data_IF_808337411935
#
_entry.id   IF_808337411935
#
_cell.length_a   1.000
_cell.length_b   1.000
_cell.length_c   1.000
_cell.angle_alpha   90.00
_cell.angle_beta   90.00
_cell.angle_gamma   90.00
#
_symmetry.space_group_name_H-M   'P 1'
#
loop_
_entity.id
_entity.type
_entity.pdbx_description
1 polymer ?
#
# COMPACT_ATOMS: atom_id res chain seq x y z
N UNK A 1 4.83 -12.53 15.40
CA UNK A 1 3.74 -11.61 14.69
C UNK A 1 5.10 -9.86 14.19
N UNK A 2 4.83 -9.89 12.99
CA UNK A 2 5.61 -8.51 12.73
C UNK A 2 4.23 -8.13 11.98
N UNK A 3 4.39 -7.00 12.20
CA UNK A 3 3.49 -5.97 11.51
C UNK A 3 3.49 -4.03 11.56
N UNK A 4 3.55 -4.04 10.11
CA UNK A 4 3.50 -2.12 9.58
C UNK A 4 1.85 -1.84 9.24
N UNK A 5 2.32 -0.61 9.53
CA UNK A 5 1.36 0.42 9.14
C UNK A 5 1.58 1.98 9.10
N UNK A 6 0.98 2.54 8.12
CA UNK A 6 1.35 4.15 7.98
C UNK A 6 -0.11 4.99 6.79
N UNK A 7 0.28 6.23 7.14
CA UNK A 7 -0.63 6.48 6.10
C UNK A 7 0.14 7.85 5.36
N UNK A 8 0.06 7.30 4.19
CA UNK A 8 0.54 7.92 2.79
C UNK A 8 -0.39 8.85 2.43
N UNK A 9 0.41 10.30 1.99
CA UNK A 9 -0.57 11.49 1.23
C UNK A 9 0.18 11.36 -0.34
N UNK A 10 -0.54 10.87 -0.76
CA UNK A 10 -1.00 10.62 -2.65
C UNK A 10 -0.40 11.69 -3.44
N UNK A 11 -0.68 13.12 -2.52
CA UNK A 11 -1.02 14.28 -3.58
C UNK A 11 0.68 14.64 -3.58
N UNK A 12 1.57 14.25 -2.14
CA UNK A 12 3.39 14.55 -2.78
C UNK A 12 4.12 13.22 -2.16
N UNK A 13 3.38 12.14 -2.58
CA UNK A 13 4.36 10.56 -2.67
C UNK A 13 4.70 10.52 -0.79
N UNK A 14 3.85 11.32 0.45
CA UNK A 14 4.85 11.38 1.12
C UNK A 14 4.66 10.11 2.60
N UNK A 15 4.85 9.56 2.86
CA UNK A 15 4.83 8.72 4.29
C UNK A 15 4.87 9.77 5.58
N UNK A 16 3.13 10.44 6.08
CA UNK A 16 2.68 11.18 7.18
C UNK A 16 3.20 10.94 8.66
N UNK A 17 3.33 9.27 8.82
CA UNK A 17 3.47 8.60 10.17
C UNK A 17 3.25 6.95 9.94
N UNK A 18 3.99 6.51 10.29
CA UNK A 18 3.99 4.32 10.43
C UNK A 18 4.99 3.81 11.19
N UNK A 19 4.83 2.89 11.02
CA UNK A 19 6.14 1.67 12.13
C UNK A 19 5.77 0.22 11.21
N UNK A 20 6.90 -0.05 10.84
CA UNK A 20 7.51 -1.39 10.57
C UNK A 20 8.62 -0.80 9.67
N UNK A 21 9.39 -1.83 8.99
CA UNK A 21 10.39 -1.76 8.11
C UNK A 21 9.81 -1.62 6.12
N UNK A 22 9.71 -0.65 6.09
CA UNK A 22 8.82 -0.39 4.43
C UNK A 22 9.95 0.78 4.29
N UNK A 23 9.37 1.20 2.45
CA UNK A 23 9.72 2.04 1.89
C UNK A 23 8.09 2.22 0.52
N UNK A 24 7.69 3.41 0.32
CA UNK A 24 6.93 3.58 -0.31
C UNK A 24 7.85 4.31 -1.86
N UNK A 25 7.17 4.16 -3.06
CA UNK A 25 7.60 4.28 -4.39
C UNK A 25 5.98 4.82 -4.99
N UNK A 26 6.01 6.07 -5.69
CA UNK A 26 5.42 6.16 -6.28
C UNK A 26 5.72 6.26 -8.23
N UNK A 27 4.82 5.06 -8.37
CA UNK A 27 5.16 4.86 -10.04
C UNK A 27 4.36 5.38 -11.44
N UNK A 28 3.28 6.25 -10.62
CA UNK A 28 2.23 6.99 -11.36
C UNK A 28 1.19 7.79 -10.76
N UNK A 29 0.36 8.12 -11.54
CA UNK A 29 -0.68 8.97 -10.69
C UNK A 29 -2.01 7.71 -10.29
N UNK A 30 -2.13 7.74 -8.73
CA UNK A 30 -2.48 6.62 -8.20
C UNK A 30 -1.85 5.07 -8.32
N UNK A 31 -0.83 5.32 -8.48
CA UNK A 31 0.03 3.67 -8.90
C UNK A 31 1.09 3.42 -7.76
N UNK A 32 0.95 3.10 -6.93
CA UNK A 32 1.88 3.02 -5.24
C UNK A 32 2.42 1.40 -4.96
N UNK A 33 3.60 1.37 -4.95
CA UNK A 33 4.72 -0.05 -4.66
C UNK A 33 4.73 0.55 -3.07
N UNK A 34 4.68 -0.53 -2.33
CA UNK A 34 4.82 -0.90 -0.76
C UNK A 34 5.89 -1.96 -0.93
N UNK A 35 6.92 -1.41 -0.42
CA UNK A 35 7.90 -2.48 -0.06
C UNK A 35 8.18 -2.89 1.32
N UNK A 36 8.31 -4.32 1.43
CA UNK A 36 8.60 -4.36 2.82
C UNK A 36 9.82 -5.38 2.91
N UNK A 37 10.11 -4.92 3.90
CA UNK A 37 11.77 -5.50 4.26
C UNK A 37 11.71 -6.72 5.36
N UNK A 38 12.48 -7.59 5.39
CA UNK A 38 12.19 -8.96 6.06
C UNK A 38 11.04 -9.48 6.58
N UNK A 39 9.91 -9.30 6.18
CA UNK A 39 8.75 -9.40 6.10
C UNK A 39 8.67 -11.22 6.61
N UNK A 40 9.70 -11.91 6.73
CA UNK A 40 9.59 -13.33 6.80
C UNK A 40 8.63 -14.50 6.71
N UNK A 41 8.74 -14.27 5.06
CA UNK A 41 8.14 -15.16 3.72
C UNK A 41 7.09 -15.53 3.96
N UNK A 42 5.74 -14.98 5.36
CA UNK A 42 4.32 -15.58 4.97
C UNK A 42 3.64 -14.96 4.54
N UNK A 43 2.77 -14.90 3.55
CA UNK A 43 2.11 -13.84 3.24
C UNK A 43 0.78 -12.82 4.00
N UNK A 44 1.23 -11.65 4.19
CA UNK A 44 0.71 -10.70 5.15
C UNK A 44 -1.15 -10.64 4.78
N UNK A 45 -1.63 -10.28 5.66
CA UNK A 45 -2.99 -9.28 5.69
C UNK A 45 -2.82 -8.13 5.34
N UNK A 46 -3.40 -7.75 4.56
CA UNK A 46 -3.47 -6.12 4.23
C UNK A 46 -4.55 -5.53 3.97
N UNK A 47 -4.88 -4.34 5.20
CA UNK A 47 -5.81 -3.70 5.09
C UNK A 47 -5.35 -1.74 4.69
N UNK A 48 -6.64 -1.45 3.99
CA UNK A 48 -6.15 -0.03 3.41
C UNK A 48 -7.70 0.34 3.38
N UNK A 49 -7.68 1.59 4.06
CA UNK A 49 -8.81 2.64 4.26
C UNK A 49 -8.33 3.85 3.73
N UNK A 50 -9.33 4.47 2.41
CA UNK A 50 -9.07 5.47 1.91
C UNK A 50 -9.57 6.49 2.79
N UNK A 51 -8.76 7.86 2.80
CA UNK A 51 -9.81 8.58 3.25
C UNK A 51 -10.98 9.37 2.98
N UNK A 52 -11.46 9.21 1.45
CA UNK A 52 -12.57 9.76 1.25
C UNK A 52 -13.59 8.49 0.98
N UNK A 53 -14.80 8.56 1.28
CA UNK A 53 -15.46 7.27 0.91
C UNK A 53 -15.87 7.24 -0.77
N UNK A 54 -15.38 8.34 -1.55
CA UNK A 54 -15.26 9.05 -2.95
C UNK A 54 -14.30 8.34 -3.93
N UNK A 55 -13.11 8.19 -3.24
CA UNK A 55 -11.87 7.33 -3.47
C UNK A 55 -12.06 5.87 -3.36
N UNK A 56 -13.10 4.94 -4.15
CA UNK A 56 -12.70 3.70 -4.14
C UNK A 56 -11.45 2.71 -4.83
N UNK A 57 -10.77 3.08 -3.42
CA UNK A 57 -9.49 2.56 -3.88
C UNK A 57 -9.54 0.97 -4.67
N UNK A 58 -8.83 1.01 -5.82
CA UNK A 58 -9.16 -0.72 -6.51
C UNK A 58 -7.54 -0.81 -5.74
N UNK A 59 -7.89 -2.20 -4.65
CA UNK A 59 -6.60 -2.71 -3.65
C UNK A 59 -6.59 -3.74 -4.85
N UNK A 60 -5.73 -4.14 -6.03
CA UNK A 60 -5.34 -5.02 -6.92
C UNK A 60 -4.09 -5.72 -6.04
N UNK A 61 -4.18 -6.26 -5.27
CA UNK A 61 -3.36 -7.38 -4.29
C UNK A 61 -1.84 -7.68 -5.64
N UNK A 62 -1.08 -7.11 -6.34
CA UNK A 62 0.18 -8.08 -6.95
C UNK A 62 0.84 -8.43 -5.70
N UNK A 63 0.69 -9.48 -5.11
CA UNK A 63 2.20 -9.83 -4.28
C UNK A 63 3.42 -10.50 -4.76
N UNK A 64 4.24 -9.87 -5.20
CA UNK A 64 5.28 -9.98 -5.82
C UNK A 64 6.68 -10.63 -4.35
N UNK A 65 6.81 -11.96 -4.29
CA UNK A 65 7.68 -12.72 -3.38
C UNK A 65 9.12 -12.51 -4.15
N UNK A 66 10.31 -11.52 -3.32
CA UNK A 66 10.88 -11.77 -4.39
C UNK A 66 12.37 -12.69 -4.20
N UNK A 67 12.30 -12.58 -2.46
CA UNK A 67 13.07 -13.81 -2.29
C UNK A 67 13.14 -14.61 -0.88
N UNK A 68 11.45 -14.41 -0.43
CA UNK A 68 11.47 -14.86 0.38
C UNK A 68 11.39 -14.49 1.96
N UNK A 69 12.01 -13.45 2.11
CA UNK A 69 12.01 -12.75 3.04
C UNK A 69 11.58 -11.06 2.96
N UNK A 70 11.68 -10.98 1.36
CA UNK A 70 10.79 -9.13 1.05
C UNK A 70 9.32 -9.63 0.30
N UNK A 71 8.73 -8.63 0.63
CA UNK A 71 7.33 -8.75 -0.55
C UNK A 71 7.01 -7.16 -0.74
N UNK A 72 6.11 -7.06 -1.83
CA UNK A 72 6.02 -5.68 -3.03
C UNK A 72 4.40 -6.18 -2.70
N UNK A 73 3.82 -5.10 -2.31
CA UNK A 73 2.58 -4.75 -2.46
C UNK A 73 2.51 -3.56 -3.71
N UNK A 74 1.70 -3.73 -4.82
CA UNK A 74 1.12 -2.85 -6.13
C UNK A 74 -0.50 -2.32 -5.11
N UNK A 75 -0.46 -1.19 -4.97
CA UNK A 75 -1.80 -0.09 -4.78
C UNK A 75 -2.33 0.68 -5.90
N UNK A 76 -3.65 0.38 -6.60
CA UNK A 76 -3.80 1.34 -7.35
C UNK A 76 -5.34 2.12 -6.58
N UNK A 77 -5.33 3.21 -7.03
CA UNK A 77 -6.31 3.86 -6.08
C UNK A 77 -6.65 4.94 -7.62
N UNK A 78 -8.02 5.09 -7.43
CA UNK A 78 -8.63 5.71 -7.90
C UNK A 78 -10.35 6.17 -7.68
N UNK A 79 -11.14 6.65 -8.65
CA UNK A 79 -12.73 6.51 -8.67
C UNK A 79 -13.34 5.09 -9.38
N UNK A 80 -13.53 4.21 -9.08
CA UNK A 80 -14.27 3.18 -9.47
C UNK A 80 -15.42 3.05 -10.64
N UNK A 81 -16.38 4.27 -10.59
CA UNK A 81 -16.94 4.70 -11.41
C UNK A 81 -16.55 5.43 -12.62
N UNK A 82 -15.73 6.20 -12.56
CA UNK A 82 -15.12 6.96 -13.79
C UNK A 82 -13.64 6.02 -14.24
N UNK A 83 -13.54 5.05 -13.81
CA UNK A 83 -12.40 4.09 -14.25
C UNK A 83 -10.86 5.17 -14.67
N UNK A 84 -10.61 5.87 -13.31
CA UNK A 84 -9.00 6.58 -13.54
C UNK A 84 -8.82 6.93 -12.55
N UNK A 85 -7.26 6.49 -12.85
CA UNK A 85 -6.48 6.51 -11.85
C UNK A 85 -6.24 7.68 -10.98
N UNK A 86 -6.62 8.28 -10.05
CA UNK A 86 -6.39 9.14 -8.82
C UNK A 86 -5.67 8.73 -7.73
N UNK A 87 -4.50 10.24 -7.20
CA UNK A 87 -4.25 9.85 -5.61
C UNK A 87 -4.85 10.39 -5.21
N UNK A 88 -5.12 9.30 -4.21
CA UNK A 88 -5.90 9.49 -2.85
C UNK A 88 -5.36 9.29 -1.88
N UNK A 89 -5.19 10.07 -0.50
CA UNK A 89 -4.76 9.90 1.07
C UNK A 89 -5.33 8.62 1.13
N UNK A 90 -4.26 7.15 1.96
CA UNK A 90 -4.55 6.53 2.48
C UNK A 90 -3.99 5.57 3.36
N UNK A 91 -4.81 5.22 4.63
CA UNK A 91 -4.19 4.55 5.49
C UNK A 91 -3.59 2.74 5.46
N UNK A 92 -2.56 2.53 5.86
CA UNK A 92 -2.80 0.83 5.51
C UNK A 92 -1.89 0.53 6.77
N UNK A 93 -2.37 -1.18 7.21
CA UNK A 93 -1.75 -2.23 8.16
C UNK A 93 -1.95 -3.20 7.16
N UNK A 94 -0.60 -4.37 7.51
CA UNK A 94 -0.34 -4.74 7.51
C UNK A 94 0.46 -5.87 8.06
N UNK A 95 -0.17 -7.38 8.52
CA UNK A 95 -0.07 -7.83 9.94
C UNK A 95 0.35 -9.69 9.34
N UNK A 96 1.67 -9.83 9.79
CA UNK A 96 2.26 -10.87 9.07
C UNK A 96 2.13 -12.22 10.45
N UNK A 97 1.68 -13.38 9.98
CA UNK A 97 1.53 -14.19 10.95
C UNK A 97 2.97 -14.52 11.88
#
# INVERSE_FOLDING_TARGET
MQQAFGHIRASNSTVKSGSGNFSVTKDGTGSFQLYFQNSGGTEPTVLLSPMSAYTTANVVLQNWWTDGTNARLHILTGFTDQRSAMDCDFSFQVIWP
#
